data_IF_577310932158
#
_entry.id   IF_577310932158
#
_cell.length_a   1.000
_cell.length_b   1.000
_cell.length_c   1.000
_cell.angle_alpha   90.00
_cell.angle_beta   90.00
_cell.angle_gamma   90.00
#
_symmetry.space_group_name_H-M   'P 1'
#
loop_
_entity.id
_entity.type
_entity.pdbx_description
1 polymer ?
#
# COMPACT_ATOMS: atom_id res chain seq x y z
N UNK A 1 19.32 -4.02 -14.25
CA UNK A 1 17.67 -3.55 -13.91
C UNK A 1 16.91 -4.58 -13.14
N UNK A 2 15.78 -4.50 -12.38
CA UNK A 2 14.89 -4.62 -11.82
C UNK A 2 14.34 -5.79 -12.82
N UNK A 3 14.01 -5.42 -14.11
CA UNK A 3 13.19 -6.29 -15.01
C UNK A 3 14.37 -7.48 -15.22
N UNK A 4 16.00 -7.77 -14.93
CA UNK A 4 16.24 -8.68 -14.56
C UNK A 4 15.85 -9.78 -13.14
N UNK A 5 15.40 -9.06 -12.56
CA UNK A 5 15.10 -9.55 -11.33
C UNK A 5 14.00 -10.11 -11.72
N UNK A 6 12.92 -10.10 -12.29
CA UNK A 6 11.81 -10.00 -12.45
C UNK A 6 11.73 -11.57 -13.46
N UNK A 7 12.91 -11.60 -14.34
CA UNK A 7 13.30 -12.99 -14.84
C UNK A 7 14.15 -14.00 -13.95
N UNK A 8 14.23 -13.84 -12.91
CA UNK A 8 15.08 -14.62 -12.03
C UNK A 8 16.42 -14.82 -12.27
N UNK A 9 17.11 -14.06 -13.20
CA UNK A 9 18.26 -13.90 -13.18
C UNK A 9 19.18 -12.21 -12.39
N UNK A 10 18.78 -12.10 -11.23
CA UNK A 10 19.58 -11.01 -10.81
C UNK A 10 20.07 -11.63 -9.56
N UNK A 11 21.20 -11.71 -10.15
CA UNK A 11 22.61 -11.44 -10.12
C UNK A 11 22.91 -11.20 -8.10
N UNK A 12 23.78 -12.32 -7.72
CA UNK A 12 24.46 -12.31 -6.71
C UNK A 12 24.63 -10.92 -6.22
N UNK A 13 24.68 -9.57 -7.32
CA UNK A 13 25.52 -8.34 -7.08
C UNK A 13 24.70 -7.73 -5.87
N UNK A 14 23.09 -8.00 -5.58
CA UNK A 14 22.64 -7.73 -4.71
C UNK A 14 21.99 -8.30 -3.37
N UNK A 15 22.88 -9.49 -3.36
CA UNK A 15 22.32 -10.42 -2.72
C UNK A 15 20.71 -11.16 -2.53
N UNK A 16 20.39 -10.55 -3.71
CA UNK A 16 18.36 -11.30 -4.09
C UNK A 16 18.70 -12.31 -4.18
N UNK A 17 17.80 -13.65 -3.76
CA UNK A 17 17.92 -15.05 -4.19
C UNK A 17 16.83 -14.82 -5.13
N UNK A 18 16.99 -15.79 -5.65
CA UNK A 18 15.92 -15.95 -7.02
C UNK A 18 14.38 -15.30 -6.91
N UNK A 19 13.57 -14.82 -7.41
CA UNK A 19 12.85 -14.72 -7.73
C UNK A 19 11.69 -15.13 -8.52
N UNK A 20 10.58 -16.32 -7.93
CA UNK A 20 10.60 -17.02 -8.63
C UNK A 20 8.97 -16.12 -9.62
N UNK A 21 8.75 -16.78 -10.86
CA UNK A 21 7.47 -16.02 -11.09
C UNK A 21 5.80 -15.82 -10.35
N UNK A 22 5.62 -14.34 -10.39
CA UNK A 22 4.25 -14.66 -9.58
C UNK A 22 3.13 -15.30 -9.90
N UNK A 23 2.73 -16.38 -9.01
CA UNK A 23 1.95 -16.96 -9.03
C UNK A 23 0.56 -15.82 -8.69
N UNK A 24 -0.54 -15.96 -9.49
CA UNK A 24 -1.42 -14.64 -9.41
C UNK A 24 -1.93 -14.76 -8.39
N UNK A 25 -2.28 -15.95 -7.80
CA UNK A 25 -2.87 -16.21 -6.01
C UNK A 25 -2.06 -15.52 -4.94
N UNK A 26 -0.56 -15.36 -4.88
CA UNK A 26 0.21 -15.32 -4.16
C UNK A 26 0.67 -13.90 -4.25
N UNK A 27 0.17 -13.12 -3.88
CA UNK A 27 0.39 -11.43 -4.10
C UNK A 27 1.98 -10.86 -3.48
N UNK A 28 1.91 -11.63 -2.28
CA UNK A 28 3.10 -10.73 -1.20
C UNK A 28 4.39 -11.90 -1.22
N UNK A 29 4.11 -13.43 -2.37
CA UNK A 29 5.24 -14.37 -2.00
C UNK A 29 5.77 -14.31 -3.16
N UNK A 30 5.18 -13.07 -4.51
CA UNK A 30 6.05 -13.15 -5.97
C UNK A 30 7.07 -12.09 -5.71
N UNK A 31 7.67 -11.72 -6.80
CA UNK A 31 8.99 -11.51 -7.19
C UNK A 31 8.26 -10.09 -8.45
N UNK A 32 8.43 -8.87 -8.70
CA UNK A 32 9.07 -8.31 -7.59
C UNK A 32 8.34 -7.49 -6.69
N UNK A 33 8.82 -7.61 -5.07
CA UNK A 33 8.17 -7.09 -3.91
C UNK A 33 7.95 -5.57 -3.68
N UNK A 34 7.82 -4.38 -4.81
CA UNK A 34 8.06 -3.28 -4.78
C UNK A 34 6.34 -3.22 -4.63
N UNK A 35 5.88 -1.91 -3.59
CA UNK A 35 4.57 -2.04 -3.52
C UNK A 35 5.05 -0.48 -3.90
N UNK A 36 4.07 0.60 -4.93
CA UNK A 36 4.29 1.80 -5.06
C UNK A 36 3.39 2.73 -3.88
N UNK A 37 4.04 3.46 -3.07
CA UNK A 37 3.42 3.84 -1.85
C UNK A 37 2.72 5.05 -2.57
N UNK A 38 1.34 5.17 -2.16
CA UNK A 38 0.66 6.47 -2.08
C UNK A 38 0.46 6.44 -3.92
N UNK A 39 0.43 5.14 -4.51
CA UNK A 39 0.63 4.86 -5.66
C UNK A 39 1.34 5.27 -6.75
N UNK A 40 2.80 5.47 -6.02
CA UNK A 40 4.22 5.91 -6.71
C UNK A 40 4.24 7.13 -6.81
N UNK A 41 5.39 7.76 -7.11
CA UNK A 41 5.78 8.83 -7.86
C UNK A 41 4.90 9.44 -8.94
N UNK A 42 4.56 11.00 -9.17
CA UNK A 42 4.56 10.49 -10.62
C UNK A 42 5.63 11.96 -11.30
N UNK A 43 6.25 11.42 -12.26
CA UNK A 43 7.75 12.17 -13.32
C UNK A 43 6.56 12.86 -14.27
N UNK A 44 7.29 14.40 -14.15
CA UNK A 44 6.98 14.80 -14.78
C UNK A 44 8.39 15.65 -15.51
N UNK A 45 8.29 16.52 -16.34
CA UNK A 45 9.87 16.79 -16.96
C UNK A 45 10.61 17.93 -16.01
N UNK A 46 9.79 18.51 -14.85
CA UNK A 46 10.62 19.87 -13.79
C UNK A 46 10.80 19.11 -12.65
N UNK A 47 9.49 17.91 -12.44
CA UNK A 47 9.19 17.57 -11.24
C UNK A 47 8.71 16.63 -10.74
N UNK A 48 9.35 15.67 -10.06
CA UNK A 48 8.34 14.58 -9.05
C UNK A 48 7.33 14.62 -7.87
N UNK A 49 6.79 14.54 -8.02
CA UNK A 49 5.33 14.93 -6.93
C UNK A 49 5.38 13.53 -6.41
N UNK A 50 5.37 13.14 -5.28
CA UNK A 50 5.34 11.94 -4.20
C UNK A 50 3.91 12.00 -3.72
N UNK A 51 3.12 11.05 -2.96
CA UNK A 51 1.98 11.05 -2.53
C UNK A 51 0.91 11.57 -2.89
N UNK A 52 0.60 11.33 -4.23
CA UNK A 52 -0.08 12.20 -5.02
C UNK A 52 -1.89 10.96 -4.71
N UNK A 53 -1.83 10.40 -4.31
CA UNK A 53 -3.21 9.20 -4.20
C UNK A 53 -3.70 9.11 -6.03
N UNK A 54 -2.77 9.84 -6.65
CA UNK A 54 -4.07 10.09 -8.40
C UNK A 54 -3.71 8.82 -9.56
N UNK A 55 -4.77 9.75 -10.23
CA UNK A 55 -4.91 8.48 -11.29
C UNK A 55 -3.74 8.28 -12.40
N UNK A 56 -3.03 9.42 -12.76
CA UNK A 56 -1.81 9.74 -13.17
C UNK A 56 -0.50 8.72 -11.89
N UNK A 57 -0.91 9.15 -10.70
CA UNK A 57 0.11 7.84 -10.30
C UNK A 57 -0.06 6.90 -10.67
N UNK A 58 -0.72 6.08 -10.27
CA UNK A 58 -1.13 4.38 -10.82
C UNK A 58 -0.97 4.44 -12.27
N UNK A 59 -1.39 5.14 -12.89
CA UNK A 59 -1.05 4.70 -14.59
C UNK A 59 0.22 4.79 -15.14
N UNK A 60 1.16 5.64 -14.67
CA UNK A 60 2.55 5.46 -14.59
C UNK A 60 3.37 4.90 -14.42
N UNK A 61 3.00 4.61 -12.75
CA UNK A 61 3.86 3.53 -12.23
C UNK A 61 3.50 2.25 -12.44
N UNK A 62 2.10 2.18 -13.23
CA UNK A 62 1.63 0.45 -13.62
C UNK A 62 2.87 0.12 -14.99
N UNK A 63 2.55 1.21 -15.79
CA UNK A 63 3.54 1.19 -17.82
C UNK A 63 4.89 1.19 -16.73
N UNK A 64 5.35 1.35 -15.86
CA UNK A 64 6.82 1.20 -15.33
C UNK A 64 6.94 -0.23 -14.25
N UNK A 65 5.79 -1.26 -14.33
CA UNK A 65 6.09 -2.52 -13.80
C UNK A 65 5.35 -2.63 -12.47
N UNK A 66 5.30 -1.84 -11.61
CA UNK A 66 4.23 -1.77 -10.48
C UNK A 66 3.08 -2.43 -11.04
N UNK A 67 2.69 -3.29 -9.87
CA UNK A 67 1.67 -4.40 -9.45
C UNK A 67 1.48 -4.06 -8.55
N UNK A 68 1.90 -4.27 -7.22
CA UNK A 68 1.00 -3.42 -6.20
C UNK A 68 1.51 -2.14 -5.56
N UNK A 69 0.01 -1.69 -5.57
CA UNK A 69 0.00 -0.08 -5.10
C UNK A 69 -0.40 -0.37 -4.02
N UNK A 70 -0.45 0.37 -2.60
CA UNK A 70 -0.26 1.10 -1.51
C UNK A 70 -1.08 2.20 -1.78
N UNK A 71 -2.92 2.60 -1.38
CA UNK A 71 -2.91 4.06 -1.46
C UNK A 71 -3.70 4.29 0.08
N UNK A 72 -3.18 5.31 0.36
CA UNK A 72 -4.64 6.33 1.68
C UNK A 72 -5.36 6.73 1.08
N UNK A 73 -6.48 6.29 1.81
CA UNK A 73 -8.01 6.26 1.62
C UNK A 73 -8.26 7.38 3.19
N UNK A 74 -9.40 8.50 3.01
CA UNK A 74 -10.61 8.95 3.93
C UNK A 74 -11.52 9.41 3.88
N UNK A 75 -12.27 9.67 4.40
CA UNK A 75 -13.68 9.64 3.76
C UNK A 75 -14.30 11.32 3.22
N UNK A 76 -15.01 11.56 2.57
CA UNK A 76 -15.39 12.91 2.18
C UNK A 76 -16.73 13.48 3.37
N UNK A 77 -17.10 14.19 3.25
CA UNK A 77 -17.99 14.42 4.39
C UNK A 77 -19.34 14.36 4.36
N UNK A 78 -19.69 13.72 2.73
CA UNK A 78 -20.78 12.95 2.31
C UNK A 78 -20.60 10.94 2.62
N UNK A 79 -19.41 10.72 3.15
CA UNK A 79 -18.87 9.75 3.41
C UNK A 79 -18.71 8.58 2.48
N UNK A 80 -17.81 9.05 1.16
CA UNK A 80 -17.48 8.70 0.33
C UNK A 80 -16.03 8.44 0.54
N UNK A 81 -15.39 7.46 0.37
CA UNK A 81 -13.92 6.86 -0.14
C UNK A 81 -12.78 7.73 -1.20
N UNK A 82 -11.91 8.54 -0.53
CA UNK A 82 -11.05 9.31 -1.39
C UNK A 82 -10.07 8.64 -0.88
N UNK A 83 -8.93 8.89 -2.50
CA UNK A 83 -7.83 8.23 -2.54
C UNK A 83 -7.13 9.48 -1.74
N UNK A 84 -6.53 9.27 -0.87
CA UNK A 84 -5.76 10.83 -0.08
C UNK A 84 -5.54 10.85 1.55
N UNK A 85 -3.82 11.10 1.10
CA UNK A 85 -2.88 10.86 2.35
C UNK A 85 -3.74 12.30 3.94
N UNK A 86 -4.05 13.12 3.67
CA UNK A 86 -5.04 14.11 4.26
C UNK A 86 -5.55 15.12 3.42
N UNK A 87 -6.57 16.13 4.00
CA UNK A 87 -7.72 17.22 3.34
C UNK A 87 -6.18 18.24 3.42
N UNK A 88 -5.41 18.63 4.22
CA UNK A 88 -4.39 19.92 4.65
C UNK A 88 -3.86 19.99 3.42
N UNK A 89 -3.03 19.14 2.52
CA UNK A 89 -2.21 18.95 1.54
C UNK A 89 -3.16 19.29 0.06
N UNK A 90 -4.03 19.09 -0.10
CA UNK A 90 -5.20 19.85 -1.00
C UNK A 90 -5.65 21.19 -0.83
N UNK A 91 -4.91 22.00 0.19
CA UNK A 91 -4.96 23.91 0.18
C UNK A 91 -6.50 23.67 0.99
N UNK A 92 -6.37 22.72 1.90
CA UNK A 92 -7.57 22.76 3.40
C UNK A 92 -6.45 22.88 4.44
N UNK A 93 -6.47 24.31 4.83
CA UNK A 93 -5.80 24.55 5.82
C UNK A 93 -6.62 24.19 6.94
N UNK A 94 -7.87 23.83 7.46
CA UNK A 94 -8.30 23.47 8.32
C UNK A 94 -8.69 21.95 8.14
N UNK A 95 -7.96 21.25 7.26
CA UNK A 95 -7.76 19.41 7.26
C UNK A 95 -9.38 19.00 7.39
N UNK A 96 -10.25 19.72 6.78
CA UNK A 96 -11.70 19.76 6.97
C UNK A 96 -12.16 18.66 5.37
N UNK A 97 -12.84 17.45 5.77
CA UNK A 97 -13.30 16.98 4.64
C UNK A 97 -14.01 17.91 3.49
N UNK A 98 -13.69 17.63 1.99
CA UNK A 98 -14.76 18.01 1.09
C UNK A 98 -15.91 17.13 0.94
N UNK A 99 -16.87 17.19 0.32
CA UNK A 99 -17.50 16.22 -0.53
C UNK A 99 -17.64 15.73 -1.76
N UNK A 100 -18.00 14.60 -1.92
CA UNK A 100 -16.96 14.13 -3.27
C UNK A 100 -17.18 14.24 -4.51
N UNK A 101 -18.25 15.51 -4.40
CA UNK A 101 -18.62 16.12 -5.70
C UNK A 101 -17.89 17.01 -6.01
N UNK A 102 -17.11 17.65 -4.43
CA UNK A 102 -15.71 18.73 -4.74
C UNK A 102 -14.59 18.31 -5.01
N UNK A 103 -14.74 17.08 -4.00
CA UNK A 103 -13.06 16.10 -4.58
C UNK A 103 -13.03 15.79 -5.86
N UNK A 104 -14.01 15.42 -6.38
CA UNK A 104 -13.75 15.06 -7.59
C UNK A 104 -13.34 16.40 -8.93
N UNK A 105 -14.08 17.22 -8.59
CA UNK A 105 -13.73 18.78 -9.28
C UNK A 105 -12.33 19.05 -8.79
N UNK A 106 -11.71 18.60 -7.98
CA UNK A 106 -11.05 19.02 -7.64
C UNK A 106 -9.26 18.80 -8.15
N UNK A 107 -8.54 19.62 -9.27
CA UNK A 107 -7.30 19.50 -9.95
C UNK A 107 -5.94 19.90 -9.41
N UNK A 108 -5.32 19.73 -8.68
CA UNK A 108 -4.13 19.85 -8.03
C UNK A 108 -4.13 19.34 -6.45
N UNK A 109 -2.93 18.85 -7.08
CA UNK A 109 -1.91 18.42 -5.43
C UNK A 109 -0.98 19.38 -5.75
N UNK A 110 -0.73 20.00 -4.75
CA UNK A 110 0.70 20.87 -4.21
C UNK A 110 0.62 22.27 -3.41
N UNK A 111 1.52 22.43 -3.52
CA UNK A 111 1.67 24.00 -2.81
C UNK A 111 1.99 25.17 -4.26
N UNK A 112 1.35 26.44 -4.06
CA UNK A 112 1.20 27.18 -4.53
C UNK A 112 2.61 27.44 -5.41
N UNK A 113 4.00 26.50 -5.46
CA UNK A 113 4.72 26.48 -5.92
C UNK A 113 5.17 25.24 -6.98
N UNK A 114 4.43 24.01 -6.95
CA UNK A 114 4.25 22.95 -7.73
C UNK A 114 2.72 22.78 -8.69
N UNK A 115 2.70 23.83 -9.80
CA UNK A 115 0.91 23.90 -10.05
C UNK A 115 1.21 22.66 -10.88
N UNK A 116 1.04 21.35 -10.67
CA UNK A 116 0.89 20.29 -10.90
C UNK A 116 -0.51 19.84 -10.62
N UNK A 117 -1.37 19.76 -11.53
CA UNK A 117 -2.65 19.14 -12.06
C UNK A 117 -2.78 17.55 -11.75
N UNK A 118 -3.29 16.88 -11.25
CA UNK A 118 -4.01 15.39 -10.92
C UNK A 118 -5.27 14.99 -10.43
N UNK A 119 -5.44 14.17 -11.54
CA UNK A 119 -6.74 13.84 -11.11
C UNK A 119 -7.28 13.07 -10.12
N UNK A 120 -8.08 13.63 -8.81
CA UNK A 120 -8.33 12.66 -7.86
C UNK A 120 -9.29 11.36 -8.04
N UNK A 121 -9.20 10.77 -7.59
CA UNK A 121 -9.93 9.64 -7.34
C UNK A 121 -10.72 9.36 -5.92
N UNK A 122 -11.90 8.65 -6.31
CA UNK A 122 -12.55 8.27 -5.01
C UNK A 122 -12.71 6.11 -4.91
N UNK A 123 -12.69 5.53 -4.18
CA UNK A 123 -12.30 3.82 -4.43
C UNK A 123 -12.94 3.00 -5.59
N UNK A 124 -14.39 3.77 -6.16
CA UNK A 124 -14.52 3.43 -7.43
C UNK A 124 -13.69 3.75 -8.49
N UNK A 125 -13.36 4.81 -8.76
CA UNK A 125 -12.40 4.87 -9.65
C UNK A 125 -11.18 4.31 -9.69
N UNK A 126 -10.59 4.10 -8.42
CA UNK A 126 -9.28 2.91 -8.60
C UNK A 126 -9.80 1.69 -8.63
N UNK A 127 -11.03 1.34 -8.34
CA UNK A 127 -11.47 -0.18 -8.89
C UNK A 127 -11.60 0.05 -10.39
N UNK A 128 -11.98 0.59 -11.39
CA UNK A 128 -12.12 1.04 -12.29
C UNK A 128 -10.93 0.55 -13.13
N UNK A 129 -9.89 1.32 -12.84
CA UNK A 129 -8.49 0.58 -13.02
C UNK A 129 -8.23 -0.73 -12.80
N UNK A 130 -8.82 -1.17 -11.44
CA UNK A 130 -8.09 -2.32 -11.44
C UNK A 130 -9.08 -3.55 -12.31
N UNK A 131 -10.40 -2.95 -12.90
CA UNK A 131 -10.98 -3.48 -14.38
C UNK A 131 -10.20 -4.04 -15.27
N UNK A 132 -9.42 -2.42 -15.83
CA UNK A 132 -8.94 -2.60 -16.78
C UNK A 132 -7.65 -3.24 -16.39
N UNK A 133 -6.81 -3.25 -15.77
CA UNK A 133 -5.37 -3.65 -15.12
C UNK A 133 -6.22 -4.92 -14.15
N UNK A 134 -6.26 -6.36 -14.66
CA UNK A 134 -6.61 -7.41 -13.85
C UNK A 134 -5.01 -8.00 -13.29
N UNK A 135 -3.80 -7.67 -13.26
CA UNK A 135 -3.49 -7.80 -12.22
C UNK A 135 -2.68 -6.79 -11.30
N UNK A 136 -3.53 -5.59 -11.86
CA UNK A 136 -3.01 -4.81 -10.50
C UNK A 136 -3.94 -5.10 -9.31
N UNK A 137 -3.05 -4.74 -8.00
CA UNK A 137 -3.49 -5.08 -6.50
C UNK A 137 -3.20 -3.92 -5.65
N UNK A 138 -4.22 -4.05 -4.92
CA UNK A 138 -4.52 -2.33 -4.09
C UNK A 138 -4.22 -2.87 -2.89
N UNK A 139 -3.36 -2.33 -2.17
CA UNK A 139 -2.69 -2.33 -0.43
C UNK A 139 -3.49 -1.16 -0.25
N UNK A 140 -4.25 -0.82 1.08
CA UNK A 140 -4.69 -0.13 1.66
C UNK A 140 -4.76 0.86 2.75
N UNK A 141 -4.14 1.52 3.21
CA UNK A 141 -3.89 2.34 3.62
C UNK A 141 -4.77 3.12 4.35
N UNK A 142 -6.16 2.66 5.44
CA UNK A 142 -7.08 3.53 5.83
C UNK A 142 -6.50 3.97 7.53
N UNK A 143 -6.24 5.23 7.47
CA UNK A 143 -5.85 5.84 8.24
C UNK A 143 -6.56 5.77 9.79
N UNK A 144 -6.33 4.83 10.49
CA UNK A 144 -7.13 4.68 11.65
C UNK A 144 -6.81 5.11 12.72
N UNK A 145 -5.85 6.14 13.22
CA UNK A 145 -5.72 6.35 14.13
C UNK A 145 -5.80 7.63 15.07
N UNK A 146 -6.79 8.17 13.99
CA UNK A 146 -7.37 9.69 13.63
C UNK A 146 -8.38 9.58 13.63
N UNK A 147 -8.91 8.71 13.40
CA UNK A 147 -10.62 8.35 13.25
C UNK A 147 -11.32 7.14 13.88
N UNK A 148 -12.18 7.64 14.35
CA UNK A 148 -13.38 6.78 15.44
C UNK A 148 -13.68 5.15 14.58
N UNK A 149 -13.75 4.07 15.65
CA UNK A 149 -14.42 2.97 15.50
C UNK A 149 -15.04 3.15 14.32
N UNK A 150 -16.39 4.03 14.21
CA UNK A 150 -17.22 3.69 13.40
C UNK A 150 -16.81 4.27 12.40
N UNK A 151 -16.12 5.67 11.95
CA UNK A 151 -15.54 5.71 10.84
C UNK A 151 -14.59 4.84 9.97
N UNK A 152 -13.88 4.02 10.56
CA UNK A 152 -13.16 2.89 10.26
C UNK A 152 -13.85 1.76 9.73
N UNK A 153 -14.98 1.14 10.37
CA UNK A 153 -16.19 0.72 10.08
C UNK A 153 -16.95 0.95 8.70
N UNK A 154 -17.13 2.65 8.90
CA UNK A 154 -17.99 3.08 7.46
C UNK A 154 -16.71 2.96 5.98
N UNK A 155 -15.44 3.35 6.65
CA UNK A 155 -14.45 3.16 5.26
C UNK A 155 -14.39 1.78 4.54
N UNK A 156 -14.69 0.70 5.21
CA UNK A 156 -14.92 -0.41 4.89
C UNK A 156 -15.84 -1.24 4.04
N UNK A 157 -16.99 -0.70 4.46
CA UNK A 157 -18.18 -0.67 4.11
C UNK A 157 -18.61 -0.04 2.92
N UNK A 158 -17.68 0.71 2.75
CA UNK A 158 -17.69 1.76 1.61
C UNK A 158 -17.04 0.91 0.38
N UNK A 159 -16.03 1.08 1.00
CA UNK A 159 -14.92 -0.35 -0.14
C UNK A 159 -15.71 -1.35 -0.23
N UNK A 160 -16.14 -2.05 0.44
CA UNK A 160 -16.87 -3.34 0.28
C UNK A 160 -18.23 -3.09 -0.82
N UNK A 161 -18.61 -2.30 -0.44
CA UNK A 161 -19.91 -1.32 -1.36
C UNK A 161 -19.49 -1.48 -3.27
N UNK A 162 -18.44 -0.25 -2.54
CA UNK A 162 -18.28 0.04 -4.27
C UNK A 162 -17.83 -1.32 -5.24
N UNK A 163 -16.74 -2.20 -4.27
CA UNK A 163 -16.54 -3.47 -5.24
C UNK A 163 -17.47 -4.39 -5.38
N UNK A 164 -18.58 -4.30 -4.70
CA UNK A 164 -19.86 -5.12 -5.14
C UNK A 164 -20.43 -4.15 -6.11
N UNK A 165 -20.89 -3.35 -6.41
CA UNK A 165 -21.15 -2.78 -7.38
C UNK A 165 -20.48 -2.45 -8.95
N UNK A 166 -19.36 -3.38 -8.38
CA UNK A 166 -18.67 -3.30 -10.10
C UNK A 166 -17.98 -4.61 -10.20
N UNK A 167 -17.67 -5.51 -9.37
CA UNK A 167 -16.74 -6.70 -9.67
C UNK A 167 -16.68 -7.24 -8.79
N UNK A 168 -17.50 -8.18 -7.15
CA UNK A 168 -16.74 -8.57 -6.33
C UNK A 168 -15.59 -9.37 -6.08
N UNK A 169 -15.12 -9.89 -7.41
CA UNK A 169 -13.87 -9.99 -7.61
C UNK A 169 -12.49 -9.63 -7.62
N UNK A 170 -12.77 -8.19 -7.49
CA UNK A 170 -11.80 -6.59 -6.76
C UNK A 170 -11.77 -7.35 -5.38
N UNK A 171 -12.65 -7.86 -4.88
CA UNK A 171 -12.13 -7.79 -3.17
C UNK A 171 -11.19 -8.67 -2.93
N UNK A 172 -11.14 -9.93 -4.00
CA UNK A 172 -10.18 -11.01 -4.00
C UNK A 172 -8.42 -10.57 -4.34
N UNK A 173 -8.31 -8.93 -4.86
CA UNK A 173 -7.16 -7.98 -5.23
C UNK A 173 -6.98 -7.01 -3.99
N UNK A 174 -7.56 -7.22 -3.24
CA UNK A 174 -7.55 -5.93 -2.12
C UNK A 174 -6.90 -6.70 -0.95
N UNK A 175 -5.96 -6.02 -0.36
CA UNK A 175 -5.07 -6.35 0.85
C UNK A 175 -5.25 -5.02 2.00
N UNK A 176 -6.11 -5.18 3.16
CA UNK A 176 -6.15 -4.27 3.63
C UNK A 176 -4.52 -4.02 4.67
N UNK A 177 -4.17 -3.00 5.11
CA UNK A 177 -3.75 -3.17 6.32
C UNK A 177 -4.03 -2.64 7.33
N UNK A 178 -3.82 -3.17 8.61
CA UNK A 178 -4.31 -2.89 9.62
C UNK A 178 -3.29 -2.38 10.32
N UNK A 179 -3.48 -1.82 11.82
CA UNK A 179 -2.81 -0.99 12.51
C UNK A 179 -2.57 -1.58 13.83
N UNK A 180 -3.88 -2.15 14.75
CA UNK A 180 -3.68 -2.54 15.82
C UNK A 180 -4.46 -3.84 15.66
N UNK A 181 -4.31 -4.78 16.62
CA UNK A 181 -5.13 -6.43 16.59
C UNK A 181 -6.59 -5.97 16.78
N UNK A 182 -7.46 -5.42 17.38
CA UNK A 182 -8.59 -4.98 17.26
C UNK A 182 -9.45 -4.62 15.81
N UNK A 183 -8.50 -4.25 15.30
CA UNK A 183 -8.88 -3.61 13.44
C UNK A 183 -8.82 -5.11 12.57
N UNK A 184 -8.44 -5.87 13.14
CA UNK A 184 -8.87 -7.16 12.18
C UNK A 184 -10.14 -8.23 12.52
N UNK A 185 -10.32 -8.01 13.64
CA UNK A 185 -11.62 -8.07 13.92
C UNK A 185 -12.90 -6.86 13.15
N UNK A 186 -12.37 -5.98 13.15
CA UNK A 186 -13.47 -4.90 12.89
C UNK A 186 -13.19 -4.96 10.88
N UNK A 187 -12.85 -5.72 10.58
CA UNK A 187 -12.39 -5.66 8.87
C UNK A 187 -13.35 -7.25 8.75
N UNK A 188 -12.73 -8.10 9.47
CA UNK A 188 -13.50 -9.59 8.90
C UNK A 188 -15.24 -9.66 9.16
N UNK A 189 -15.71 -8.40 10.22
CA UNK A 189 -16.79 -8.65 10.66
C UNK A 189 -17.98 -7.91 9.08
N UNK A 190 -16.74 -7.31 8.13
CA UNK A 190 -17.32 -6.91 7.10
C UNK A 190 -16.67 -7.59 5.70
N UNK A 191 -16.25 -8.18 5.57
CA UNK A 191 -16.02 -9.02 4.40
C UNK A 191 -14.60 -9.48 4.76
N UNK A 192 -14.58 -11.45 4.61
CA UNK A 192 -13.08 -11.55 4.98
C UNK A 192 -12.31 -11.82 4.19
N UNK A 193 -11.67 -10.27 3.99
CA UNK A 193 -10.08 -10.49 3.10
C UNK A 193 -9.31 -11.75 3.28
N UNK A 194 -8.79 -12.25 2.13
CA UNK A 194 -7.74 -13.39 2.06
C UNK A 194 -6.64 -13.02 2.38
N UNK A 195 -6.26 -11.83 2.68
CA UNK A 195 -4.55 -11.03 2.54
C UNK A 195 -5.28 -10.25 3.35
N UNK A 196 -4.15 -10.34 4.26
CA UNK A 196 -4.01 -8.57 5.32
C UNK A 196 -2.39 -8.20 5.60
N UNK A 197 -2.11 -7.03 5.70
CA UNK A 197 -0.66 -6.40 5.72
C UNK A 197 -1.02 -6.14 7.63
N UNK A 198 -0.05 -6.67 8.39
CA UNK A 198 -0.01 -6.06 9.84
C UNK A 198 1.05 -4.78 9.62
N UNK A 199 0.45 -3.40 9.83
CA UNK A 199 1.52 -2.51 9.71
C UNK A 199 1.85 -1.77 10.92
N UNK A 200 3.59 -1.92 10.97
CA UNK A 200 3.51 -1.96 12.89
C UNK A 200 4.18 -0.14 13.12
N UNK A 201 3.68 0.56 11.93
CA UNK A 201 4.34 2.24 12.18
C UNK A 201 3.74 2.79 13.38
N UNK A 202 2.25 2.58 13.34
CA UNK A 202 1.03 3.35 14.55
C UNK A 202 0.92 1.62 15.27
N UNK A 203 1.14 0.91 15.65
CA UNK A 203 1.33 -0.40 16.43
C UNK A 203 1.91 -0.28 17.67
N UNK A 204 1.23 -0.09 18.47
CA UNK A 204 2.01 -0.15 20.05
C UNK A 204 2.41 -2.02 20.61
N UNK A 205 1.99 -2.23 19.83
CA UNK A 205 2.14 -3.89 19.78
C UNK A 205 4.17 -4.13 20.24
N UNK A 206 4.38 -4.91 21.21
CA UNK A 206 6.05 -5.64 21.18
C UNK A 206 5.78 -6.16 19.79
N UNK A 207 7.44 -6.29 19.72
CA UNK A 207 7.29 -7.90 18.42
C UNK A 207 7.35 -8.82 18.99
N UNK A 208 7.29 -9.45 20.23
CA UNK A 208 6.51 -10.72 20.67
C UNK A 208 4.74 -10.98 20.52
N UNK A 209 4.67 -9.68 21.23
CA UNK A 209 2.66 -9.14 20.55
C UNK A 209 2.49 -9.83 19.18
N UNK A 210 3.25 -8.99 18.32
CA UNK A 210 2.99 -9.25 16.75
C UNK A 210 3.33 -10.68 16.48
N UNK A 211 4.68 -11.15 16.96
CA UNK A 211 4.35 -12.82 16.42
C UNK A 211 3.57 -13.69 17.03
N UNK A 212 2.98 -13.29 18.17
CA UNK A 212 1.68 -13.81 18.99
C UNK A 212 0.58 -13.85 17.70
N UNK A 213 0.34 -12.96 17.78
CA UNK A 213 -1.08 -12.36 17.07
C UNK A 213 -1.03 -13.10 15.15
N UNK A 214 -0.01 -12.62 14.64
CA UNK A 214 0.08 -13.17 13.70
C UNK A 214 0.16 -14.62 13.09
N UNK A 215 0.87 -15.44 14.22
CA UNK A 215 0.54 -16.80 14.24
C UNK A 215 -0.59 -17.41 14.27
N UNK A 216 -1.84 -16.71 15.06
CA UNK A 216 -3.18 -17.47 15.10
C UNK A 216 -4.04 -17.14 13.52
N UNK A 217 -3.42 -16.02 12.81
CA UNK A 217 -4.84 -15.50 11.81
C UNK A 217 -3.53 -15.36 10.34
N UNK A 218 -3.72 -16.71 9.63
CA UNK A 218 -3.37 -17.22 8.38
C UNK A 218 -3.28 -15.99 7.50
N UNK A 219 -4.71 -15.05 7.36
CA UNK A 219 -4.87 -14.40 6.48
C UNK A 219 -3.53 -13.09 6.36
N UNK A 220 -2.96 -12.81 7.57
CA UNK A 220 -2.16 -11.91 7.65
C UNK A 220 -0.81 -12.80 7.16
N UNK A 221 -0.67 -12.14 5.70
CA UNK A 221 0.57 -12.82 5.06
C UNK A 221 2.13 -12.23 5.19
N UNK A 222 2.11 -10.53 5.69
CA UNK A 222 3.42 -9.89 6.04
C UNK A 222 2.57 -8.91 7.12
N UNK A 223 3.81 -8.52 7.38
CA UNK A 223 4.09 -7.43 8.51
C UNK A 223 4.70 -6.57 7.74
N UNK A 224 5.16 -5.17 7.75
CA UNK A 224 5.18 -3.88 7.64
C UNK A 224 5.92 -3.24 8.74
N UNK A 225 7.28 -2.65 8.41
CA UNK A 225 8.09 -1.98 9.64
C UNK A 225 8.47 -0.99 9.14
N UNK A 226 8.74 0.60 9.74
CA UNK A 226 9.48 1.64 9.56
C UNK A 226 10.57 0.90 9.44
N UNK A 227 11.64 2.12 8.80
CA UNK A 227 13.17 1.25 8.35
C UNK A 227 13.95 1.38 9.85
N UNK A 228 13.07 2.63 10.77
CA UNK A 228 14.09 2.88 11.81
C UNK A 228 13.58 2.35 12.73
N UNK A 229 12.76 1.08 12.88
CA UNK A 229 11.78 0.54 13.95
C UNK A 229 12.80 -0.39 14.99
N UNK A 230 12.90 -0.39 15.97
CA UNK A 230 13.70 -1.20 16.95
C UNK A 230 13.31 -2.53 17.01
N UNK A 231 11.84 -2.92 16.06
CA UNK A 231 11.65 -4.20 16.16
C UNK A 231 12.12 -4.67 14.30
N UNK A 232 12.33 -4.36 13.90
CA UNK A 232 13.21 -4.61 12.84
C UNK A 232 14.83 -4.87 12.71
N UNK A 233 14.89 -6.41 13.47
CA UNK A 233 15.99 -6.83 13.37
C UNK A 233 16.01 -8.09 13.09
N UNK A 234 17.09 -8.98 12.75
CA UNK A 234 17.34 -10.31 11.84
C UNK A 234 16.74 -11.04 12.59
N UNK A 235 16.61 -11.32 13.40
CA UNK A 235 16.42 -12.11 14.97
C UNK A 235 14.04 -11.94 14.34
N UNK A 236 13.84 -11.58 14.51
CA UNK A 236 12.53 -10.61 14.65
C UNK A 236 12.16 -11.42 13.01
N UNK A 237 12.71 -10.81 12.00
CA UNK A 237 12.62 -11.35 10.83
C UNK A 237 12.76 -12.82 10.34
N UNK A 238 13.82 -13.37 11.00
CA UNK A 238 13.63 -14.76 11.05
C UNK A 238 12.44 -15.54 11.75
N UNK A 239 12.01 -15.04 13.03
CA UNK A 239 10.57 -15.38 13.60
C UNK A 239 9.42 -15.33 12.91
N UNK A 240 9.68 -14.45 12.00
CA UNK A 240 8.61 -14.02 11.14
C UNK A 240 8.36 -14.90 10.09
N UNK A 241 9.65 -15.72 9.47
CA UNK A 241 9.71 -16.20 8.20
C UNK A 241 9.59 -17.85 8.86
N UNK A 242 9.58 -18.07 10.26
CA UNK A 242 9.22 -19.51 10.75
C UNK A 242 7.35 -19.61 10.42
N UNK A 243 6.97 -18.43 10.81
CA UNK A 243 5.71 -18.49 10.62
C UNK A 243 5.20 -19.17 9.13
N UNK A 244 6.14 -18.33 8.77
CA UNK A 244 5.53 -18.53 6.55
C UNK A 244 5.20 -17.38 6.75
N UNK A 245 5.48 -16.54 6.89
CA UNK A 245 5.15 -15.15 6.57
C UNK A 245 6.24 -13.56 6.32
N UNK A 246 6.27 -13.22 5.81
CA UNK A 246 7.22 -12.19 5.45
C UNK A 246 7.08 -10.43 6.07
N UNK A 247 8.46 -9.95 5.48
CA UNK A 247 8.64 -8.97 6.16
C UNK A 247 8.74 -8.20 5.02
N UNK A 248 7.88 -6.57 5.20
CA UNK A 248 7.85 -5.73 4.35
C UNK A 248 8.30 -4.57 5.47
N UNK A 249 9.39 -3.43 4.39
CA UNK A 249 9.39 -2.54 5.24
C UNK A 249 9.44 -1.16 4.41
N UNK A 250 8.98 0.22 5.20
CA UNK A 250 8.57 1.26 4.29
C UNK A 250 9.55 2.53 5.12
N UNK A 251 10.27 3.55 4.37
CA UNK A 251 9.84 3.65 2.81
C UNK A 251 11.55 3.48 2.38
N UNK A 252 11.44 2.60 1.12
CA UNK A 252 12.66 2.95 0.90
C UNK A 252 12.48 3.48 -0.75
N UNK A 253 13.66 4.26 -0.57
CA UNK A 253 13.85 5.48 -1.57
C UNK A 253 15.35 5.48 -2.56
N UNK A 254 16.16 4.06 -2.69
CA UNK A 254 17.02 4.34 -3.36
C UNK A 254 17.69 2.59 -3.04
N UNK A 255 18.44 2.53 -4.24
CA UNK A 255 18.58 0.70 -3.90
C UNK A 255 19.92 0.39 -2.88
N UNK A 256 20.52 1.62 -2.53
CA UNK A 256 21.88 2.00 -1.49
C UNK A 256 20.67 0.79 -0.16
N UNK A 257 19.64 1.76 -0.14
CA UNK A 257 18.90 1.17 1.21
C UNK A 257 18.11 -0.05 0.69
N UNK A 258 17.28 -0.36 -0.49
CA UNK A 258 16.94 -1.27 -0.38
C UNK A 258 17.96 -2.56 -0.97
N UNK A 259 19.00 -2.48 -0.86
CA UNK A 259 20.23 -3.55 -0.82
C UNK A 259 20.51 -3.47 0.94
N UNK A 260 20.46 -2.98 1.56
CA UNK A 260 20.94 -2.81 3.11
C UNK A 260 19.86 -3.71 3.66
N UNK A 261 18.62 -3.51 2.97
CA UNK A 261 17.33 -4.73 3.89
C UNK A 261 17.08 -5.90 3.58
N UNK A 262 17.73 -5.97 2.09
CA UNK A 262 17.41 -7.39 1.74
C UNK A 262 18.71 -7.78 2.03
N UNK A 263 19.93 -7.89 2.38
CA UNK A 263 20.78 -8.26 3.18
C UNK A 263 20.35 -8.87 4.53
N UNK A 264 19.53 -8.25 5.33
CA UNK A 264 18.67 -8.97 6.71
C UNK A 264 18.08 -9.47 6.38
N UNK A 265 17.23 -10.11 5.03
CA UNK A 265 16.43 -10.67 4.40
C UNK A 265 15.33 -10.48 4.62
N UNK A 266 14.89 -9.20 4.43
CA UNK A 266 13.18 -8.29 4.50
C UNK A 266 12.97 -8.51 3.27
N UNK A 267 12.14 -8.75 2.83
CA UNK A 267 10.81 -9.68 1.50
C UNK A 267 10.34 -8.55 0.51
N UNK A 268 9.99 -7.42 1.02
CA UNK A 268 9.48 -6.32 0.15
C UNK A 268 10.06 -5.26 0.92
N UNK A 269 9.41 -4.45 -0.29
CA UNK A 269 9.60 -2.68 -0.03
C UNK A 269 8.70 -1.76 -0.74
N UNK A 270 8.18 -0.73 0.28
CA UNK A 270 7.23 0.38 -0.16
C UNK A 270 8.19 1.28 -0.77
N UNK A 271 7.98 1.72 -1.95
CA UNK A 271 8.69 3.24 -2.32
C UNK A 271 7.87 3.71 -3.37
N UNK A 272 8.40 4.91 -3.60
CA UNK A 272 7.72 6.25 -4.42
C UNK A 272 8.72 6.35 -5.26
N UNK A 273 9.64 6.00 -5.22
CA UNK A 273 10.78 6.63 -6.78
C UNK A 273 10.76 5.04 -7.38
N UNK A 274 11.71 3.83 -6.17
CA UNK A 274 12.24 2.75 -7.30
C UNK A 274 10.72 2.02 -8.22
N UNK A 275 11.63 1.89 -9.73
CA UNK A 275 10.27 1.09 -9.97
C UNK A 275 10.86 -0.35 -10.55
N UNK A 276 10.12 -1.08 -10.80
CA UNK A 276 10.84 -2.33 -11.38
C UNK A 276 11.52 -2.51 -13.05
N UNK A 277 11.22 -1.01 -13.90
CA UNK A 277 12.16 -0.57 -15.09
C UNK A 277 13.69 -0.35 -14.46
N UNK A 278 13.48 0.02 -13.51
CA UNK A 278 15.19 0.48 -12.65
C UNK A 278 16.00 -0.21 -12.51
#
# INVERSE_FOLDING_TARGET
>A
TLERLTNGQLSNQYGFVQYTKVNKKDWLRGSPRLIAHAGGTVREKEYNTKYTNSLEALRQNYNLGHRLFEMDFNLTSDKKLAAVHDWYHFGNKDDVAPSSKEWKKFQGYGSPETPSRFTTMLIGDVFDQMIINRDMVLVTDIKSMEISKEDRITQFKELVSEANKRDKELLDRVIPQIYHQEMFGEIESIYPFKHVIYTLYASPDSGEEVLDFIAKHKEIEAVTVPIDDSRLTPKFIEQVHKLGKRVYVHTIQTYESLTKYAAINVDGFYTGLLTPQD
#
